data_IF_502042683160
#
_entry.id   IF_502042683160
#
_cell.length_a   1.000
_cell.length_b   1.000
_cell.length_c   1.000
_cell.angle_alpha   90.00
_cell.angle_beta   90.00
_cell.angle_gamma   90.00
#
_symmetry.space_group_name_H-M   'P 1'
#
loop_
_entity.id
_entity.type
_entity.pdbx_description
1 polymer ?
#
# COMPACT_ATOMS: atom_id res chain seq x y z
N UNK A 1 8.83 32.80 1.30
CA UNK A 1 8.43 33.97 0.72
C UNK A 1 7.67 34.72 2.15
N UNK A 2 8.52 36.24 2.02
CA UNK A 2 7.52 37.02 2.81
C UNK A 2 6.50 37.87 2.43
N UNK A 3 5.36 37.71 3.25
CA UNK A 3 4.09 37.87 2.40
C UNK A 3 4.22 39.96 2.86
N UNK A 4 3.37 40.39 1.73
CA UNK A 4 3.56 41.79 1.80
C UNK A 4 2.10 41.84 1.36
N UNK A 5 1.00 42.34 2.62
CA UNK A 5 -0.39 42.61 2.56
C UNK A 5 -0.88 44.11 2.53
N UNK A 6 -1.85 44.31 1.73
CA UNK A 6 -1.84 45.51 1.46
C UNK A 6 -3.67 45.60 2.21
N UNK A 7 -3.32 46.48 3.23
CA UNK A 7 -4.59 46.87 4.40
C UNK A 7 -5.73 47.69 3.65
N UNK A 8 -7.05 47.74 3.60
CA UNK A 8 -7.64 48.34 2.69
C UNK A 8 -7.73 50.17 3.02
N UNK A 9 -6.80 50.70 3.92
CA UNK A 9 -6.04 52.14 3.86
C UNK A 9 -5.14 52.77 3.50
N UNK A 10 -4.69 51.81 2.16
CA UNK A 10 -3.53 51.94 1.35
C UNK A 10 -2.36 51.74 2.19
N UNK A 11 -2.22 51.54 3.58
CA UNK A 11 -1.08 50.90 3.83
C UNK A 11 -0.50 49.24 3.60
N UNK A 12 0.82 49.18 3.75
CA UNK A 12 1.09 47.53 3.48
C UNK A 12 2.05 47.16 4.76
N UNK A 13 1.44 45.88 5.23
CA UNK A 13 1.88 45.06 6.43
C UNK A 13 2.80 43.99 5.84
N UNK A 14 4.16 43.92 5.95
CA UNK A 14 5.87 43.03 5.67
C UNK A 14 5.71 42.68 6.98
N UNK A 15 5.48 41.48 7.09
CA UNK A 15 5.98 40.63 8.05
C UNK A 15 7.70 40.32 7.21
N UNK A 16 8.25 39.35 7.97
CA UNK A 16 10.04 39.66 8.07
C UNK A 16 10.96 38.22 8.64
N UNK A 17 11.57 37.66 7.88
CA UNK A 17 12.07 36.82 8.52
C UNK A 17 13.88 37.40 9.13
N UNK A 18 13.31 38.03 10.55
CA UNK A 18 14.63 38.56 11.29
C UNK A 18 14.20 39.80 11.56
N UNK A 19 13.30 40.50 11.70
CA UNK A 19 13.59 42.21 11.59
C UNK A 19 12.13 42.24 12.26
N UNK A 20 11.28 41.41 12.67
CA UNK A 20 9.76 41.82 12.92
C UNK A 20 8.76 41.86 12.18
N UNK A 21 8.17 42.65 12.08
CA UNK A 21 7.07 43.11 10.83
C UNK A 21 7.10 44.68 10.96
N UNK A 22 6.86 45.24 9.47
CA UNK A 22 7.09 46.33 9.48
C UNK A 22 5.44 47.13 8.55
N UNK A 23 4.74 47.86 8.95
CA UNK A 23 3.61 49.06 8.53
C UNK A 23 4.21 49.77 7.82
N UNK A 24 4.33 49.69 6.44
CA UNK A 24 4.51 51.21 5.70
C UNK A 24 3.18 51.42 5.13
N UNK A 25 3.17 53.05 5.39
CA UNK A 25 2.50 53.86 4.41
C UNK A 25 3.32 54.80 3.40
N UNK A 26 3.38 54.40 2.20
CA UNK A 26 3.75 54.84 1.05
C UNK A 26 3.31 56.20 0.93
N UNK A 27 2.09 56.76 0.68
CA UNK A 27 1.76 58.09 0.51
C UNK A 27 2.28 59.18 1.54
N UNK A 28 2.89 58.95 2.72
CA UNK A 28 3.31 59.84 4.03
C UNK A 28 4.69 59.12 4.12
N UNK A 29 4.99 58.15 3.16
CA UNK A 29 6.96 57.73 3.23
C UNK A 29 6.64 57.37 5.20
N UNK A 30 5.85 56.76 5.33
CA UNK A 30 5.92 56.64 6.97
C UNK A 30 5.97 54.99 7.47
N UNK A 31 7.36 54.70 8.16
CA UNK A 31 7.88 53.22 8.63
C UNK A 31 7.54 53.36 9.95
N UNK A 32 6.86 52.36 10.09
CA UNK A 32 6.45 51.72 11.63
C UNK A 32 7.10 49.99 11.84
N UNK A 33 7.81 49.99 13.10
CA UNK A 33 8.56 48.82 13.10
C UNK A 33 8.05 48.00 14.34
N UNK A 34 7.67 46.39 14.24
CA UNK A 34 7.15 46.25 15.22
C UNK A 34 8.37 44.67 15.71
N UNK A 35 8.71 45.10 16.92
CA UNK A 35 10.07 43.76 16.97
C UNK A 35 9.43 43.20 18.36
N UNK A 36 9.99 41.74 18.34
CA UNK A 36 9.71 41.46 20.15
C UNK A 36 11.13 41.89 20.89
N UNK A 37 10.11 41.79 22.14
CA UNK A 37 10.30 42.79 23.63
C UNK A 37 9.86 41.28 24.61
N UNK A 38 11.03 41.15 24.87
CA UNK A 38 10.38 39.74 26.25
C UNK A 38 9.91 40.77 27.56
N UNK A 39 10.20 41.74 27.23
CA UNK A 39 9.36 42.74 28.62
C UNK A 39 7.93 42.97 28.19
N UNK A 40 7.64 43.17 26.89
CA UNK A 40 5.93 43.36 26.39
C UNK A 40 5.35 41.91 25.95
N UNK A 41 4.07 41.42 26.44
CA UNK A 41 3.57 40.62 26.04
C UNK A 41 2.64 41.10 24.70
N UNK A 42 2.55 41.88 24.28
CA UNK A 42 1.51 42.40 23.56
C UNK A 42 2.54 42.87 22.31
N UNK A 43 3.82 42.65 21.90
CA UNK A 43 5.45 42.72 21.14
C UNK A 43 4.52 41.34 20.49
N UNK A 44 5.62 40.82 19.05
CA UNK A 44 5.20 39.76 18.46
C UNK A 44 6.35 38.83 19.54
N UNK A 45 6.15 37.58 19.32
CA UNK A 45 7.06 36.57 20.48
C UNK A 45 8.04 36.19 19.36
N UNK A 46 8.61 36.58 18.40
CA UNK A 46 10.06 36.01 17.55
C UNK A 46 9.62 37.30 16.33
N UNK A 47 11.05 37.50 16.30
CA UNK A 47 11.34 38.62 14.85
C UNK A 47 11.12 37.70 13.57
N UNK A 48 11.17 36.63 13.65
CA UNK A 48 10.88 35.64 12.21
C UNK A 48 9.65 35.29 12.22
N UNK A 49 8.34 36.69 11.60
CA UNK A 49 7.22 36.28 11.37
C UNK A 49 7.61 36.32 9.80
N UNK A 50 6.51 35.32 9.29
CA UNK A 50 6.36 34.58 7.71
C UNK A 50 4.96 35.46 6.75
N UNK A 51 3.87 34.35 6.61
CA UNK A 51 2.94 35.02 5.55
C UNK A 51 1.52 35.57 6.59
N UNK A 52 0.91 36.75 5.87
CA UNK A 52 0.30 37.43 6.74
C UNK A 52 -1.08 37.30 5.81
N UNK A 53 -2.09 37.73 6.92
CA UNK A 53 -3.64 37.14 5.53
C UNK A 53 -4.52 38.12 6.28
N UNK A 54 -5.70 38.72 5.77
CA UNK A 54 -6.73 38.83 6.44
C UNK A 54 -8.15 38.32 6.35
N UNK A 55 -8.77 38.29 7.41
CA UNK A 55 -9.68 37.80 7.12
C UNK A 55 -11.36 38.05 7.22
N UNK A 56 -12.52 37.52 7.25
CA UNK A 56 -13.60 38.42 6.88
C UNK A 56 -14.15 39.74 7.30
N UNK A 57 -13.70 39.38 8.73
CA UNK A 57 -13.78 40.42 9.59
C UNK A 57 -13.24 41.53 10.12
N UNK A 58 -11.76 41.47 9.09
CA UNK A 58 -10.66 42.63 8.60
C UNK A 58 -9.56 42.30 9.95
N UNK A 59 -9.24 41.14 10.72
CA UNK A 59 -8.08 41.04 11.47
C UNK A 59 -7.19 40.12 10.84
N UNK A 60 -6.27 40.96 11.32
CA UNK A 60 -4.58 40.31 10.51
C UNK A 60 -4.64 39.39 10.88
N UNK A 61 -3.77 38.37 10.43
CA UNK A 61 -2.91 37.22 10.99
C UNK A 61 -1.74 37.29 10.30
N UNK A 62 -1.22 36.65 11.44
CA UNK A 62 0.44 36.69 10.94
C UNK A 62 0.96 35.06 11.64
N UNK A 63 1.74 34.90 10.94
CA UNK A 63 2.13 33.40 10.62
C UNK A 63 3.75 33.43 11.56
N UNK A 64 4.42 32.54 12.42
CA UNK A 64 5.89 32.82 13.11
C UNK A 64 6.03 31.58 13.07
N UNK A 65 7.91 31.58 13.40
CA UNK A 65 8.01 30.32 14.29
C UNK A 65 8.24 30.33 15.42
N UNK A 66 7.39 30.56 16.33
CA UNK A 66 6.79 30.05 17.38
C UNK A 66 4.99 30.13 17.51
N UNK A 67 4.45 30.18 16.34
CA UNK A 67 3.02 30.07 16.22
C UNK A 67 2.24 31.08 15.20
N UNK A 68 1.26 31.66 16.05
CA UNK A 68 0.52 32.63 14.98
C UNK A 68 0.34 33.65 15.78
N UNK A 69 0.10 34.74 15.28
CA UNK A 69 -0.06 36.24 15.95
C UNK A 69 -1.59 37.04 15.16
N UNK A 70 -2.64 37.41 15.90
CA UNK A 70 -3.58 38.71 15.96
C UNK A 70 -2.57 40.05 15.84
N UNK A 71 -2.52 40.70 14.33
CA UNK A 71 -1.77 41.99 14.93
C UNK A 71 -3.40 42.98 14.54
N UNK A 72 -3.13 44.09 15.69
CA UNK A 72 -3.71 45.39 15.61
C UNK A 72 -3.74 46.43 15.28
N UNK A 73 -3.88 47.16 14.12
CA UNK A 73 -3.07 48.41 13.51
C UNK A 73 -3.41 49.65 14.36
N UNK A 74 -4.50 49.65 14.84
CA UNK A 74 -4.92 50.75 15.67
C UNK A 74 -3.90 51.05 16.93
N UNK A 75 -3.73 49.98 17.47
CA UNK A 75 -3.00 50.32 18.90
C UNK A 75 -1.27 50.03 18.34
N UNK A 76 -0.89 48.84 17.36
CA UNK A 76 0.38 48.72 16.88
C UNK A 76 0.58 47.02 18.13
N UNK A 77 -0.20 46.34 18.26
CA UNK A 77 -0.44 45.37 19.23
C UNK A 77 -0.40 44.22 18.58
N UNK A 78 -0.36 42.80 19.37
CA UNK A 78 -0.48 41.58 18.81
C UNK A 78 -0.78 41.03 20.34
N UNK A 79 -1.88 40.17 19.73
CA UNK A 79 -2.41 38.65 20.43
C UNK A 79 -1.38 37.79 19.87
N UNK A 80 -0.98 36.57 20.97
CA UNK A 80 -0.29 35.61 20.46
C UNK A 80 -1.07 34.32 20.99
N UNK A 81 -1.01 33.44 20.05
CA UNK A 81 -1.48 32.12 19.66
C UNK A 81 -0.30 31.49 19.91
N UNK A 82 0.17 30.66 21.28
CA UNK A 82 1.33 29.77 20.97
C UNK A 82 0.75 28.68 20.18
N UNK A 83 1.89 27.96 19.21
CA UNK A 83 2.20 26.64 18.91
C UNK A 83 3.02 26.24 18.23
N UNK A 84 3.59 24.96 19.07
CA UNK A 84 4.80 23.94 18.86
C UNK A 84 5.66 23.95 17.77
N UNK A 85 5.18 24.44 16.59
CA UNK A 85 5.49 24.21 15.16
C UNK A 85 5.36 25.33 14.50
N UNK A 86 6.76 25.74 13.67
CA UNK A 86 6.75 26.49 12.99
C UNK A 86 6.03 26.72 12.01
N UNK A 87 4.95 28.00 11.79
CA UNK A 87 4.64 28.32 10.54
C UNK A 87 4.93 29.24 9.50
N UNK A 88 5.15 28.87 8.42
CA UNK A 88 5.49 29.92 7.67
C UNK A 88 5.10 30.40 6.23
N UNK A 89 3.72 29.68 6.18
CA UNK A 89 2.60 30.23 5.33
C UNK A 89 1.08 30.01 6.46
N UNK A 90 0.70 31.58 5.90
CA UNK A 90 -0.71 31.75 6.69
C UNK A 90 -1.40 31.85 5.27
N UNK A 91 -2.50 31.16 5.45
CA UNK A 91 -4.22 31.55 4.49
C UNK A 91 -5.47 31.41 5.34
N UNK A 92 -6.13 32.03 4.96
CA UNK A 92 -7.43 32.10 5.89
C UNK A 92 -8.51 32.00 4.39
N UNK A 93 -9.07 30.69 5.04
CA UNK A 93 -10.30 30.08 4.27
C UNK A 93 -11.53 30.56 4.11
N UNK A 94 -12.30 30.61 3.22
CA UNK A 94 -13.51 31.25 3.07
C UNK A 94 -14.41 30.99 4.42
N UNK A 95 -13.99 29.75 4.90
CA UNK A 95 -15.22 29.28 6.08
C UNK A 95 -14.59 29.94 7.55
N UNK A 96 -13.66 30.90 7.29
CA UNK A 96 -12.98 31.20 8.69
C UNK A 96 -12.26 31.16 9.23
N UNK A 97 -11.81 29.50 8.80
CA UNK A 97 -10.41 29.03 9.70
C UNK A 97 -9.40 29.42 8.86
N UNK A 98 -8.14 29.27 9.67
CA UNK A 98 -6.68 30.08 9.25
C UNK A 98 -6.02 28.26 9.16
N UNK A 99 -5.81 28.40 7.73
CA UNK A 99 -4.72 27.51 7.36
C UNK A 99 -3.06 27.91 7.38
N UNK A 100 -2.18 26.90 8.12
CA UNK A 100 -1.29 27.03 8.56
C UNK A 100 -0.25 26.00 7.86
N UNK A 101 0.50 26.45 6.86
CA UNK A 101 2.02 25.35 6.49
C UNK A 101 3.01 25.37 7.33
N UNK A 102 3.45 23.94 7.79
CA UNK A 102 4.60 24.18 8.65
C UNK A 102 5.74 23.42 7.53
N UNK A 103 6.98 23.35 7.19
CA UNK A 103 8.15 22.78 6.65
C UNK A 103 8.41 21.81 7.87
N UNK A 104 7.92 20.40 7.07
CA UNK A 104 8.19 19.73 7.94
C UNK A 104 7.22 18.68 8.75
N UNK A 105 6.27 19.42 9.44
CA UNK A 105 5.08 19.12 9.91
C UNK A 105 3.73 19.23 9.68
N UNK A 106 3.27 19.11 8.60
CA UNK A 106 2.65 19.47 7.16
C UNK A 106 1.70 20.20 7.52
N UNK A 107 0.44 20.24 7.18
CA UNK A 107 -0.93 21.24 7.43
C UNK A 107 -0.98 21.58 8.81
N UNK A 108 -1.53 22.70 9.19
CA UNK A 108 -2.46 22.86 10.17
C UNK A 108 -3.61 23.59 10.10
N UNK A 109 -4.85 23.62 10.67
CA UNK A 109 -6.03 24.55 10.71
C UNK A 109 -6.10 25.32 12.50
N UNK A 110 -6.22 26.36 12.53
CA UNK A 110 -6.57 26.98 13.74
C UNK A 110 -7.83 27.76 13.48
N UNK A 111 -8.81 27.73 14.80
CA UNK A 111 -10.10 28.02 14.23
C UNK A 111 -10.19 29.51 15.51
N UNK A 112 -10.39 30.57 14.69
CA UNK A 112 -10.45 31.87 15.63
C UNK A 112 -11.50 31.88 16.68
N UNK A 113 -12.44 30.86 16.71
CA UNK A 113 -13.89 31.33 17.59
C UNK A 113 -13.75 29.87 18.66
N UNK A 114 -12.85 28.87 18.84
CA UNK A 114 -12.80 27.90 19.77
C UNK A 114 -10.82 28.03 20.19
N UNK A 115 -10.27 28.97 19.07
CA UNK A 115 -8.66 28.97 19.55
C UNK A 115 -7.93 27.62 19.33
N UNK A 116 -8.76 26.58 19.01
CA UNK A 116 -7.98 25.34 18.53
C UNK A 116 -7.79 25.13 17.51
N UNK A 117 -5.97 24.36 17.63
CA UNK A 117 -5.23 23.88 16.75
C UNK A 117 -5.19 22.68 16.37
N UNK A 118 -5.23 21.86 15.00
CA UNK A 118 -5.65 20.89 14.46
C UNK A 118 -4.67 20.39 13.28
N UNK A 119 -3.56 19.29 13.36
CA UNK A 119 -2.59 19.19 12.63
C UNK A 119 -3.07 17.49 11.34
N UNK A 120 -3.12 17.94 10.38
CA UNK A 120 -2.82 16.58 9.30
C UNK A 120 -1.89 16.43 9.04
N UNK A 121 -1.41 14.90 9.56
CA UNK A 121 -0.26 14.58 9.31
C UNK A 121 -0.07 13.53 8.62
N UNK A 122 0.97 13.01 7.56
CA UNK A 122 1.39 11.54 7.07
C UNK A 122 0.90 10.02 7.65
N UNK A 123 0.81 10.32 9.11
CA UNK A 123 0.55 9.31 10.01
C UNK A 123 -1.02 8.83 9.98
N UNK A 124 -1.51 10.03 9.45
CA UNK A 124 -3.47 9.80 9.42
C UNK A 124 -3.90 10.17 7.96
N UNK A 125 -2.91 9.43 7.19
CA UNK A 125 -2.82 9.51 5.52
C UNK A 125 -2.71 10.81 4.96
N UNK A 126 -2.51 11.85 5.42
CA UNK A 126 -2.16 12.98 4.39
C UNK A 126 -0.86 13.14 4.23
N UNK A 127 -1.13 12.93 2.99
CA UNK A 127 0.58 13.46 2.17
C UNK A 127 1.55 14.24 1.64
N UNK A 128 0.83 15.15 2.20
CA UNK A 128 1.41 16.54 2.64
C UNK A 128 2.74 16.93 3.85
N UNK A 129 3.76 16.48 4.27
CA UNK A 129 4.62 16.54 5.40
C UNK A 129 5.31 18.36 5.21
N UNK A 130 5.30 18.75 3.97
CA UNK A 130 6.42 19.67 3.75
C UNK A 130 5.24 20.90 2.80
N UNK A 131 4.44 21.48 3.58
CA UNK A 131 3.63 22.54 2.81
C UNK A 131 4.47 23.89 2.45
N UNK A 132 4.31 23.93 1.20
CA UNK A 132 5.20 25.33 0.56
C UNK A 132 4.11 26.25 0.54
N UNK A 133 2.86 25.92 -0.19
CA UNK A 133 2.15 26.89 -0.52
C UNK A 133 0.12 26.59 -0.13
N UNK A 134 -0.30 27.53 0.05
CA UNK A 134 -2.21 27.09 0.27
C UNK A 134 -2.40 28.00 -0.36
N UNK A 135 -3.86 26.90 -1.38
CA UNK A 135 -4.79 28.18 -2.54
C UNK A 135 -5.94 27.44 -2.50
N UNK A 136 -7.12 28.70 -1.63
CA UNK A 136 -8.39 28.15 -2.09
C UNK A 136 -8.85 28.12 -3.15
N UNK A 137 -9.73 27.34 -3.78
CA UNK A 137 -10.91 27.89 -4.95
C UNK A 137 -11.98 28.24 -4.72
N UNK A 138 -12.72 28.06 -5.78
CA UNK A 138 -14.09 28.78 -5.70
C UNK A 138 -14.92 27.77 -5.07
N UNK A 139 -14.67 26.89 -4.41
CA UNK A 139 -15.64 25.69 -3.83
C UNK A 139 -15.21 25.67 -2.41
N UNK A 140 -14.32 26.24 -1.96
CA UNK A 140 -13.48 26.17 -0.46
C UNK A 140 -12.84 24.97 -0.46
N UNK A 141 -12.37 24.19 -1.43
CA UNK A 141 -11.40 23.28 -1.47
C UNK A 141 -9.81 23.94 -1.65
N UNK A 142 -8.63 22.99 -0.73
CA UNK A 142 -7.38 23.83 -0.87
C UNK A 142 -6.43 23.04 -1.62
N UNK A 143 -5.86 23.93 -2.53
CA UNK A 143 -4.80 23.39 -3.05
C UNK A 143 -3.26 23.34 -2.24
N UNK A 144 -3.02 22.43 -2.08
CA UNK A 144 -1.33 22.59 -0.73
C UNK A 144 -0.58 21.75 -2.06
N UNK A 145 0.42 22.69 -2.22
CA UNK A 145 1.90 22.40 -3.02
C UNK A 145 2.37 21.32 -1.55
N UNK A 146 3.53 20.24 -1.73
CA UNK A 146 4.05 19.93 -0.79
C UNK A 146 5.40 18.98 -1.53
N UNK A 147 5.99 18.35 -1.03
CA UNK A 147 7.45 17.75 -1.57
C UNK A 147 6.87 16.40 -2.54
N UNK A 148 5.88 16.00 -2.75
CA UNK A 148 5.48 14.93 -3.33
C UNK A 148 4.93 15.54 -4.80
N UNK A 149 4.49 16.62 -5.10
CA UNK A 149 3.52 17.48 -5.75
C UNK A 149 2.13 18.07 -5.19
N UNK A 150 1.24 17.81 -5.73
CA UNK A 150 -0.10 19.24 -5.70
C UNK A 150 -0.99 18.25 -4.86
N UNK A 151 -1.76 18.89 -3.67
CA UNK A 151 -2.41 18.04 -2.55
C UNK A 151 -3.89 18.64 -3.28
N UNK A 152 -4.87 18.09 -3.23
CA UNK A 152 -6.51 18.83 -3.48
C UNK A 152 -6.80 18.62 -2.09
N UNK A 153 -7.71 19.19 -0.99
CA UNK A 153 -7.96 18.74 0.16
C UNK A 153 -9.29 19.77 0.18
N UNK A 154 -10.35 18.86 0.97
CA UNK A 154 -11.28 19.66 0.68
C UNK A 154 -11.94 19.50 2.27
N UNK A 155 -11.82 20.47 3.39
CA UNK A 155 -12.32 20.78 4.84
C UNK A 155 -13.47 19.95 5.15
N UNK A 156 -14.44 20.52 4.73
CA UNK A 156 -15.80 19.83 4.96
C UNK A 156 -16.12 17.92 5.04
N UNK A 157 -15.42 17.57 4.33
CA UNK A 157 -15.40 15.76 4.03
C UNK A 157 -13.93 15.87 4.53
N UNK A 158 -12.97 16.11 5.12
CA UNK A 158 -11.43 15.75 5.43
C UNK A 158 -11.28 14.97 4.12
N UNK A 159 -11.71 14.83 2.69
CA UNK A 159 -10.88 14.28 1.90
C UNK A 159 -9.94 14.86 0.95
N UNK A 160 -9.07 14.13 0.67
CA UNK A 160 -7.61 14.45 -0.50
C UNK A 160 -7.24 13.51 -1.33
N UNK A 161 -6.95 14.22 -2.15
CA UNK A 161 -6.33 14.12 -3.72
C UNK A 161 -4.58 14.58 -3.93
N UNK A 162 -3.81 12.79 -3.93
CA UNK A 162 -2.55 13.82 -4.34
C UNK A 162 -2.74 13.68 -5.80
N UNK A 163 -1.80 14.80 -6.88
CA UNK A 163 -1.05 14.79 -7.98
C UNK A 163 0.07 14.91 -7.94
N UNK A 164 1.12 13.91 -9.02
CA UNK A 164 2.05 13.99 -8.73
C UNK A 164 2.36 14.04 -10.20
N UNK A 165 3.83 13.28 -10.68
CA UNK A 165 4.38 13.70 -12.46
C UNK A 165 3.41 12.10 -12.89
N UNK A 166 2.74 11.07 -11.99
CA UNK A 166 1.98 10.47 -13.23
C UNK A 166 0.91 11.27 -13.77
N UNK A 167 0.19 11.74 -13.30
CA UNK A 167 -1.21 12.80 -13.59
C UNK A 167 -0.78 14.06 -14.13
N UNK A 168 0.16 13.99 -14.74
CA UNK A 168 1.53 15.13 -15.22
C UNK A 168 1.71 16.31 -15.10
N UNK A 169 2.00 16.65 -13.79
CA UNK A 169 2.57 17.18 -13.07
C UNK A 169 4.40 17.15 -13.69
N UNK A 170 5.31 18.36 -13.40
CA UNK A 170 6.57 18.13 -13.61
C UNK A 170 7.10 17.64 -12.83
N UNK A 171 8.31 16.54 -13.11
CA UNK A 171 9.14 16.56 -11.89
C UNK A 171 9.75 17.34 -11.36
N UNK A 172 9.70 18.00 -10.30
CA UNK A 172 10.37 19.20 -9.71
C UNK A 172 9.96 19.55 -8.28
N UNK A 173 10.76 20.40 -7.36
CA UNK A 173 10.89 20.51 -6.32
C UNK A 173 9.81 21.79 -6.13
N UNK A 174 8.99 20.68 -5.14
CA UNK A 174 7.72 21.66 -5.03
C UNK A 174 7.83 22.37 -3.87
N UNK A 175 9.15 22.26 -2.75
CA UNK A 175 8.81 22.73 -1.88
C UNK A 175 9.09 24.48 -1.76
N UNK A 176 9.19 25.46 -3.01
CA UNK A 176 8.83 26.58 -3.09
C UNK A 176 8.12 27.05 -4.53
N UNK A 177 7.17 25.98 -4.48
CA UNK A 177 5.88 26.34 -5.17
C UNK A 177 5.18 28.01 -4.68
N UNK A 178 4.76 28.42 -5.79
CA UNK A 178 4.23 30.17 -5.75
C UNK A 178 2.40 29.77 -6.15
N UNK A 179 1.35 30.28 -6.11
CA UNK A 179 0.48 30.09 -6.46
C UNK A 179 -0.41 31.62 -6.45
N UNK A 180 -1.13 31.49 -7.52
CA UNK A 180 -1.97 32.84 -8.20
C UNK A 180 -3.36 32.28 -8.74
N UNK A 181 -4.34 32.30 -8.00
CA UNK A 181 -5.68 32.43 -8.46
C UNK A 181 -6.19 33.92 -9.58
N UNK A 182 -6.77 33.20 -10.43
CA UNK A 182 -6.89 34.25 -11.34
C UNK A 182 -8.56 34.66 -11.36
N UNK A 183 -8.79 35.49 -11.69
CA UNK A 183 -10.69 35.80 -11.81
C UNK A 183 -11.33 35.02 -12.02
N UNK A 184 -10.70 34.38 -13.81
CA UNK A 184 -11.59 33.10 -14.20
C UNK A 184 -11.88 32.08 -13.58
N UNK A 185 -11.23 31.82 -12.19
CA UNK A 185 -11.13 30.70 -11.57
C UNK A 185 -9.83 29.75 -12.02
N UNK A 186 -8.92 30.31 -12.95
CA UNK A 186 -8.06 29.07 -13.08
C UNK A 186 -7.11 29.27 -11.51
N UNK A 187 -5.94 28.16 -11.30
CA UNK A 187 -5.11 28.29 -10.40
C UNK A 187 -3.47 28.51 -11.57
N UNK A 188 -2.95 29.53 -10.94
CA UNK A 188 -1.22 29.33 -11.89
C UNK A 188 -0.39 29.60 -10.91
N UNK A 189 0.45 28.17 -11.16
CA UNK A 189 1.57 27.76 -10.15
C UNK A 189 2.85 27.59 -11.13
N UNK A 190 3.47 28.37 -10.06
CA UNK A 190 5.03 28.69 -10.45
C UNK A 190 5.86 27.59 -9.41
N UNK A 191 7.01 27.02 -10.26
CA UNK A 191 7.66 26.35 -9.41
C UNK A 191 9.05 26.39 -9.82
N UNK A 192 9.72 26.57 -8.90
CA UNK A 192 11.38 27.25 -9.08
C UNK A 192 12.26 27.05 -10.32
N UNK A 193 12.17 25.84 -10.80
CA UNK A 193 12.76 25.52 -12.64
C UNK A 193 12.14 25.94 -12.98
N UNK A 194 11.70 27.44 -13.29
CA UNK A 194 11.02 28.14 -14.20
C UNK A 194 9.50 27.31 -15.27
N UNK A 195 9.32 26.93 -14.79
CA UNK A 195 7.81 25.97 -15.10
C UNK A 195 6.72 26.66 -14.58
N UNK A 196 6.17 27.49 -15.51
CA UNK A 196 4.00 27.56 -14.92
C UNK A 196 3.33 26.91 -15.63
N UNK A 197 2.37 26.48 -14.64
CA UNK A 197 1.32 25.40 -15.07
C UNK A 197 0.17 26.10 -14.69
N UNK A 198 -0.83 26.35 -15.80
CA UNK A 198 -2.25 26.30 -15.52
C UNK A 198 -2.83 25.54 -15.33
N UNK A 199 -3.84 25.61 -14.88
CA UNK A 199 -5.13 24.34 -14.49
C UNK A 199 -6.17 24.91 -14.21
N UNK A 200 -7.61 24.14 -14.37
CA UNK A 200 -8.60 24.73 -14.11
C UNK A 200 -9.37 23.82 -12.97
N UNK A 201 -9.47 24.30 -12.08
CA UNK A 201 -9.56 23.19 -10.99
C UNK A 201 -11.62 22.27 -10.70
N UNK A 202 -12.17 22.95 -11.84
CA UNK A 202 -13.56 22.48 -12.18
C UNK A 202 -13.54 21.86 -13.39
N UNK A 203 -12.61 21.80 -14.11
CA UNK A 203 -12.45 21.29 -15.04
C UNK A 203 -11.85 19.83 -15.26
N UNK A 204 -11.27 19.42 -14.28
CA UNK A 204 -10.22 17.85 -13.73
C UNK A 204 -11.74 16.88 -13.77
N UNK A 205 -11.15 15.87 -14.05
CA UNK A 205 -12.30 14.69 -14.30
C UNK A 205 -11.16 13.53 -13.85
N UNK A 206 -11.67 12.68 -13.05
CA UNK A 206 -11.39 11.62 -12.57
C UNK A 206 -11.48 10.62 -13.99
N UNK A 207 -10.71 9.61 -13.48
CA UNK A 207 -10.71 8.68 -14.51
C UNK A 207 -11.76 7.65 -14.12
N UNK A 208 -12.95 7.35 -14.71
CA UNK A 208 -13.84 6.66 -14.10
C UNK A 208 -13.61 5.07 -14.71
N UNK A 209 -12.65 4.94 -15.22
CA UNK A 209 -12.58 3.56 -15.77
C UNK A 209 -11.70 2.31 -14.67
N UNK A 210 -12.16 1.48 -13.92
CA UNK A 210 -11.36 0.57 -13.13
C UNK A 210 -10.53 -0.20 -14.35
N UNK A 211 -9.10 -0.41 -13.46
CA UNK A 211 -8.49 -1.22 -14.18
C UNK A 211 -8.45 -2.59 -14.65
N UNK A 212 -8.65 -3.65 -15.59
CA UNK A 212 -9.08 -5.09 -15.74
C UNK A 212 -7.37 -5.82 -15.63
N UNK A 213 -8.32 -6.46 -14.36
CA UNK A 213 -6.83 -7.51 -14.35
C UNK A 213 -6.67 -8.32 -15.52
N UNK A 214 -5.16 -9.19 -15.77
CA UNK A 214 -5.53 -10.43 -16.60
C UNK A 214 -3.84 -11.08 -15.78
N UNK A 215 -4.19 -12.29 -16.41
CA UNK A 215 -3.08 -13.25 -16.20
C UNK A 215 -2.36 -12.95 -17.79
N UNK A 216 -0.77 -13.00 -17.12
CA UNK A 216 -0.22 -12.82 -18.96
C UNK A 216 0.77 -13.63 -19.12
N UNK A 217 1.51 -14.46 -17.86
CA UNK A 217 2.46 -15.43 -17.98
C UNK A 217 2.04 -16.22 -16.71
N UNK A 218 2.85 -17.72 -16.94
CA UNK A 218 2.45 -18.76 -15.80
C UNK A 218 3.91 -19.72 -16.06
N UNK A 219 4.39 -19.60 -14.74
CA UNK A 219 5.61 -20.57 -14.29
C UNK A 219 5.70 -21.65 -13.36
N UNK A 220 6.53 -22.35 -13.70
CA UNK A 220 6.63 -24.14 -13.45
C UNK A 220 7.92 -24.23 -12.65
N UNK A 221 8.28 -24.25 -11.16
CA UNK A 221 9.53 -24.13 -10.78
C UNK A 221 10.57 -22.71 -11.34
N UNK A 222 9.89 -21.62 -11.40
CA UNK A 222 11.00 -20.53 -11.98
C UNK A 222 11.18 -20.94 -13.49
N UNK A 223 10.03 -22.05 -14.43
CA UNK A 223 10.42 -21.84 -15.46
C UNK A 223 9.35 -21.88 -16.44
N UNK A 224 9.69 -20.72 -17.36
CA UNK A 224 8.69 -20.65 -18.63
C UNK A 224 7.65 -22.02 -19.14
N UNK A 225 6.11 -21.70 -19.59
CA UNK A 225 5.72 -22.82 -19.82
C UNK A 225 4.70 -22.75 -20.92
N UNK A 226 5.21 -23.13 -21.90
CA UNK A 226 4.54 -23.62 -23.74
C UNK A 226 3.62 -23.80 -23.36
N UNK A 227 2.30 -23.15 -24.46
CA UNK A 227 1.38 -24.01 -24.72
C UNK A 227 1.29 -24.66 -25.56
N UNK A 228 0.70 -26.40 -24.81
CA UNK A 228 0.79 -27.33 -25.71
C UNK A 228 1.56 -27.88 -25.80
N UNK A 229 2.80 -27.82 -25.01
CA UNK A 229 4.07 -28.56 -24.72
C UNK A 229 3.55 -29.95 -24.22
N UNK A 230 4.73 -30.92 -24.40
CA UNK A 230 4.38 -32.18 -23.71
C UNK A 230 4.25 -32.77 -22.43
N UNK A 231 4.76 -31.62 -21.53
CA UNK A 231 4.70 -31.78 -20.24
C UNK A 231 3.84 -30.10 -19.77
N UNK A 232 3.52 -29.52 -20.25
CA UNK A 232 3.04 -28.22 -20.43
C UNK A 232 1.42 -28.48 -19.61
N UNK A 233 1.05 -28.05 -18.52
CA UNK A 233 -0.75 -28.01 -18.38
C UNK A 233 -1.53 -27.06 -18.73
N UNK A 234 -0.72 -26.26 -19.76
CA UNK A 234 -1.04 -25.26 -20.55
C UNK A 234 -1.70 -25.78 -22.00
N UNK A 235 -2.98 -25.82 -22.16
CA UNK A 235 -4.05 -26.05 -23.23
C UNK A 235 -4.11 -25.26 -24.72
N UNK A 236 -3.78 -23.62 -23.39
CA UNK A 236 -4.05 -22.55 -24.46
C UNK A 236 -3.83 -21.73 -23.11
N UNK A 237 -3.54 -20.46 -23.89
CA UNK A 237 -2.76 -19.18 -23.31
C UNK A 237 -3.34 -18.96 -22.14
N UNK A 238 -2.18 -18.85 -20.48
CA UNK A 238 -3.25 -18.45 -19.28
C UNK A 238 -4.23 -17.71 -19.14
N UNK A 239 -4.04 -16.41 -20.10
CA UNK A 239 -5.34 -15.05 -20.16
C UNK A 239 -6.95 -15.90 -20.06
N UNK A 240 -6.64 -16.85 -21.07
CA UNK A 240 -7.83 -17.56 -21.95
C UNK A 240 -8.58 -18.85 -21.01
N UNK A 241 -7.22 -19.50 -19.87
CA UNK A 241 -7.33 -20.27 -19.23
C UNK A 241 -8.54 -20.29 -18.11
N UNK A 242 -9.63 -21.23 -18.22
CA UNK A 242 -10.88 -20.84 -17.12
C UNK A 242 -10.57 -21.79 -16.02
N UNK A 243 -9.80 -23.21 -16.36
CA UNK A 243 -9.24 -24.06 -15.56
C UNK A 243 -8.02 -24.52 -15.63
N UNK A 244 -6.63 -24.60 -14.86
CA UNK A 244 -5.63 -25.07 -14.99
C UNK A 244 -5.61 -25.99 -13.97
N UNK A 245 -5.21 -27.44 -14.77
CA UNK A 245 -4.76 -28.84 -13.98
C UNK A 245 -3.46 -29.05 -13.51
N UNK A 246 -2.84 -29.37 -12.92
CA UNK A 246 -1.70 -29.19 -12.29
C UNK A 246 -1.49 -30.93 -11.83
N UNK A 247 -0.14 -31.66 -12.24
CA UNK A 247 -0.09 -32.60 -11.50
C UNK A 247 0.50 -32.60 -10.40
N UNK A 248 0.52 -33.21 -9.14
CA UNK A 248 1.08 -33.53 -7.81
C UNK A 248 2.39 -33.42 -7.88
N UNK A 249 3.17 -33.14 -8.67
CA UNK A 249 4.71 -32.62 -8.74
C UNK A 249 4.95 -31.29 -8.97
N UNK A 250 3.69 -30.68 -9.37
CA UNK A 250 3.78 -29.50 -9.95
C UNK A 250 3.28 -28.35 -9.35
N UNK A 251 3.49 -28.37 -7.77
CA UNK A 251 3.38 -28.05 -6.81
C UNK A 251 3.84 -26.71 -6.43
N UNK A 252 4.92 -26.23 -7.04
CA UNK A 252 5.77 -25.07 -7.29
C UNK A 252 5.40 -24.05 -8.20
N UNK A 253 4.84 -22.84 -8.38
CA UNK A 253 4.10 -22.53 -9.92
C UNK A 253 4.55 -20.73 -9.09
N UNK A 254 4.57 -19.65 -10.17
CA UNK A 254 3.71 -18.52 -10.39
C UNK A 254 3.04 -17.73 -10.87
N UNK A 255 2.04 -16.98 -10.88
CA UNK A 255 1.23 -16.21 -11.85
C UNK A 255 1.96 -14.67 -11.63
N UNK A 256 1.82 -14.47 -13.24
CA UNK A 256 2.25 -13.18 -13.64
C UNK A 256 1.06 -12.96 -13.88
N UNK A 257 0.69 -11.51 -13.89
CA UNK A 257 -0.52 -10.86 -14.21
C UNK A 257 -0.53 -8.98 -14.39
N UNK A 258 -0.88 -8.58 -15.37
CA UNK A 258 -0.79 -6.88 -15.51
C UNK A 258 -2.73 -6.70 -15.56
N UNK A 259 -2.15 -5.63 -15.68
CA UNK A 259 -4.07 -4.63 -15.33
C UNK A 259 -4.03 -4.05 -16.57
N UNK A 260 -5.29 -4.04 -17.64
CA UNK A 260 -5.16 -3.24 -18.65
C UNK A 260 -6.06 -1.89 -18.32
N UNK A 261 -5.14 -0.91 -18.28
CA UNK A 261 -5.23 0.35 -18.08
C UNK A 261 -4.09 1.10 -18.35
N UNK A 262 -3.90 1.95 -19.28
CA UNK A 262 -2.70 2.52 -19.72
C UNK A 262 -2.68 3.83 -19.53
N UNK A 263 -3.50 5.03 -18.61
CA UNK A 263 -2.93 6.09 -17.88
C UNK A 263 -1.61 6.53 -17.33
N UNK A 264 -1.83 5.22 -16.44
CA UNK A 264 -0.96 5.31 -15.61
C UNK A 264 -0.18 3.86 -14.84
N UNK A 265 0.13 2.77 -15.66
CA UNK A 265 0.15 1.70 -15.76
C UNK A 265 1.11 1.18 -14.19
N UNK A 266 2.27 2.03 -13.69
CA UNK A 266 3.31 2.23 -12.78
C UNK A 266 2.23 2.19 -10.97
N UNK A 267 1.41 2.75 -11.13
CA UNK A 267 0.42 3.08 -10.01
C UNK A 267 -1.00 2.36 -10.07
N UNK A 268 -0.85 1.27 -10.80
CA UNK A 268 -2.47 0.25 -10.93
C UNK A 268 -1.61 -0.79 -9.70
N UNK A 269 -3.31 -0.75 -8.72
CA UNK A 269 -2.88 -1.66 -7.27
C UNK A 269 -3.28 -2.69 -8.02
N UNK A 270 -3.04 -4.12 -7.19
CA UNK A 270 -3.49 -5.72 -7.78
C UNK A 270 -3.83 -5.97 -6.45
N UNK A 271 -4.94 -7.31 -6.20
CA UNK A 271 -5.17 -7.76 -4.71
C UNK A 271 -5.42 -9.03 -5.82
N UNK A 272 -4.74 -10.19 -4.44
CA UNK A 272 -4.93 -11.24 -5.32
C UNK A 272 -5.47 -12.41 -3.60
N UNK A 273 -5.88 -13.52 -4.50
CA UNK A 273 -6.41 -14.59 -2.80
C UNK A 273 -6.54 -15.71 -3.69
N UNK A 274 -5.95 -16.98 -3.56
CA UNK A 274 -6.12 -18.37 -3.80
C UNK A 274 -6.43 -18.90 -1.74
N UNK A 275 -8.12 -19.03 -2.88
CA UNK A 275 -9.34 -19.66 -1.87
C UNK A 275 -8.75 -21.51 -1.01
N UNK A 276 -8.59 -21.43 0.28
CA UNK A 276 -8.20 -22.14 1.22
C UNK A 276 -6.50 -21.91 1.45
N UNK A 277 -6.16 -21.26 0.94
CA UNK A 277 -4.57 -21.01 1.32
C UNK A 277 -4.19 -19.61 1.99
N UNK A 278 -5.01 -18.17 1.31
CA UNK A 278 -4.96 -17.07 1.25
C UNK A 278 -6.04 -17.02 2.68
N UNK A 279 -5.72 -16.54 4.11
CA UNK A 279 -6.87 -16.03 4.47
C UNK A 279 -7.60 -14.84 4.40
N UNK A 280 -7.19 -13.87 3.64
CA UNK A 280 -8.10 -12.57 3.27
C UNK A 280 -6.98 -12.29 1.89
N UNK A 281 -7.62 -11.32 1.72
CA UNK A 281 -6.94 -10.17 0.28
C UNK A 281 -5.44 -10.20 0.15
N UNK A 282 -4.50 -10.37 -0.39
CA UNK A 282 -3.35 -9.39 -0.47
C UNK A 282 -3.33 -8.71 -1.61
N UNK A 283 -2.83 -7.20 -1.11
CA UNK A 283 -2.72 -6.13 -1.79
C UNK A 283 -1.24 -5.67 -2.29
N UNK A 284 -1.37 -5.52 -3.14
CA UNK A 284 0.31 -5.22 -3.75
C UNK A 284 0.02 -3.82 -5.19
N UNK A 285 1.21 -2.94 -4.51
CA UNK A 285 1.08 -1.94 -5.72
C UNK A 285 2.51 -2.33 -6.97
N UNK A 286 3.60 -2.79 -6.36
CA UNK A 286 4.88 -2.74 -7.29
C UNK A 286 5.16 -3.99 -7.88
N UNK A 287 4.10 -5.13 -7.07
CA UNK A 287 4.32 -6.76 -7.38
C UNK A 287 3.75 -6.51 -8.75
N UNK A 288 3.98 -7.87 -9.47
CA UNK A 288 3.54 -7.78 -10.37
C UNK A 288 3.13 -9.98 -11.12
N UNK A 289 3.72 -10.46 -10.01
CA UNK A 289 3.58 -12.01 -9.82
C UNK A 289 3.42 -12.41 -8.17
N UNK A 290 3.03 -13.62 -8.21
CA UNK A 290 2.30 -13.99 -6.90
C UNK A 290 3.04 -15.88 -7.19
N UNK A 291 3.79 -16.22 -6.39
CA UNK A 291 4.25 -17.46 -6.10
C UNK A 291 3.66 -18.56 -4.87
N UNK A 292 3.29 -19.52 -5.01
CA UNK A 292 3.28 -20.20 -4.58
C UNK A 292 3.51 -21.72 -4.32
N UNK A 293 4.19 -22.19 -3.48
CA UNK A 293 4.56 -23.59 -3.33
C UNK A 293 4.33 -24.20 -2.40
N UNK A 294 4.46 -25.94 -2.42
CA UNK A 294 3.95 -26.68 -1.71
C UNK A 294 2.53 -26.92 -1.30
N UNK A 295 1.66 -26.63 -2.28
CA UNK A 295 0.12 -26.96 -2.26
C UNK A 295 -0.35 -28.36 -2.21
N UNK A 296 -1.00 -28.56 -1.31
CA UNK A 296 -1.62 -30.00 -1.77
C UNK A 296 -2.30 -30.42 -2.57
N UNK A 297 -2.87 -31.86 -2.64
CA UNK A 297 -3.70 -32.07 -3.82
C UNK A 297 -5.00 -31.79 -3.73
N UNK A 298 -5.78 -30.58 -4.31
CA UNK A 298 -6.93 -30.10 -4.43
C UNK A 298 -7.45 -29.50 -5.40
N UNK A 299 -8.73 -28.79 -4.86
CA UNK A 299 -9.16 -27.62 -5.66
C UNK A 299 -9.26 -26.19 -5.13
N UNK A 300 -8.69 -25.26 -5.90
CA UNK A 300 -8.51 -24.27 -5.26
C UNK A 300 -9.15 -23.05 -6.27
N UNK A 301 -9.70 -21.79 -5.91
CA UNK A 301 -9.96 -20.88 -6.37
C UNK A 301 -9.08 -19.41 -6.52
N UNK A 302 -8.33 -19.39 -7.75
CA UNK A 302 -7.42 -18.29 -7.71
C UNK A 302 -8.13 -16.97 -7.78
N UNK A 303 -8.31 -15.81 -7.01
CA UNK A 303 -8.78 -14.48 -7.33
C UNK A 303 -8.23 -13.50 -7.60
N UNK A 304 -8.44 -12.71 -8.99
CA UNK A 304 -7.17 -11.28 -9.27
C UNK A 304 -8.30 -10.18 -9.52
N UNK A 305 -7.80 -9.46 -9.02
CA UNK A 305 -8.64 -7.68 -9.51
C UNK A 305 -7.28 -7.15 -9.54
N UNK A 306 -7.38 -5.65 -10.29
CA UNK A 306 -6.68 -4.58 -10.45
C UNK A 306 -7.48 -3.26 -10.04
N UNK A 307 -7.26 -2.18 -9.61
CA UNK A 307 -7.20 -0.63 -9.37
C UNK A 307 -6.59 -0.31 -10.21
N UNK A 308 -7.03 1.10 -10.82
CA UNK A 308 -6.33 2.30 -11.59
C UNK A 308 -5.94 2.78 -10.66
N UNK A 309 -4.91 3.70 -10.77
CA UNK A 309 -3.93 5.09 -10.14
C UNK A 309 -5.10 5.56 -9.23
N UNK A 310 -6.23 5.57 -9.26
CA UNK A 310 -7.06 6.21 -8.34
C UNK A 310 -8.20 5.76 -7.16
N UNK A 311 -7.50 3.90 -7.32
CA UNK A 311 -7.93 2.76 -6.56
C UNK A 311 -9.12 2.72 -6.93
N UNK A 312 -10.11 2.79 -8.11
CA UNK A 312 -10.92 2.30 -8.37
C UNK A 312 -11.19 0.59 -8.69
N UNK A 313 -11.40 -0.06 -8.03
CA UNK A 313 -11.53 -1.77 -7.89
C UNK A 313 -11.73 -1.96 -9.21
N UNK A 314 -11.69 -2.69 -10.09
CA UNK A 314 -12.51 -3.72 -11.42
C UNK A 314 -13.16 -4.67 -11.15
N UNK A 315 -13.52 -5.67 -11.87
CA UNK A 315 -14.07 -7.05 -12.04
C UNK A 315 -12.89 -7.82 -11.81
N UNK A 316 -13.50 -8.99 -10.81
CA UNK A 316 -12.57 -10.11 -10.15
C UNK A 316 -12.21 -11.10 -11.84
N UNK A 317 -11.01 -11.43 -11.92
CA UNK A 317 -10.61 -12.30 -12.37
C UNK A 317 -10.64 -13.46 -11.77
N UNK A 318 -11.29 -14.79 -12.27
CA UNK A 318 -11.06 -15.97 -11.60
C UNK A 318 -10.28 -17.12 -12.30
N UNK A 319 -9.60 -17.97 -11.80
CA UNK A 319 -9.02 -19.10 -12.63
C UNK A 319 -8.93 -20.85 -11.41
N UNK A 320 -9.78 -21.90 -11.78
CA UNK A 320 -9.77 -22.74 -11.04
C UNK A 320 -8.93 -23.19 -10.84
N UNK A 321 -8.01 -23.33 -10.09
CA UNK A 321 -6.63 -24.25 -9.97
C UNK A 321 -7.04 -26.10 -9.46
N UNK A 322 -6.59 -26.83 -10.19
CA UNK A 322 -6.78 -28.43 -9.52
C UNK A 322 -5.60 -29.18 -9.59
N UNK A 323 -4.72 -29.51 -7.98
CA UNK A 323 -3.93 -30.29 -8.14
C UNK A 323 -4.33 -31.84 -7.92
N UNK A 324 -3.65 -32.69 -8.98
CA UNK A 324 -4.23 -34.06 -8.94
C UNK A 324 -3.56 -34.44 -8.02
N UNK A 325 -4.10 -35.77 -7.44
CA UNK A 325 -3.52 -36.53 -6.90
C UNK A 325 -2.33 -37.46 -7.03
N UNK A 326 -1.37 -37.99 -6.41
CA UNK A 326 -0.09 -38.83 -6.97
C UNK A 326 -0.96 -40.08 -7.18
N UNK A 327 -0.25 -40.80 -8.12
CA UNK A 327 -0.60 -42.29 -8.98
C UNK A 327 -0.92 -43.35 -7.68
N UNK A 328 0.08 -43.07 -6.53
CA UNK A 328 0.15 -44.13 -5.74
C UNK A 328 -1.26 -44.08 -4.60
N UNK A 329 -1.74 -43.01 -4.88
CA UNK A 329 -3.12 -42.49 -3.48
C UNK A 329 -4.57 -42.75 -4.66
N UNK A 330 -4.35 -43.27 -5.96
CA UNK A 330 -5.70 -43.68 -6.63
C UNK A 330 -5.89 -45.01 -6.10
N UNK A 331 -7.78 -45.05 -6.15
CA UNK A 331 -8.21 -46.22 -6.02
C UNK A 331 -7.51 -47.68 -6.51
N UNK A 332 -7.26 -47.39 -7.57
CA UNK A 332 -6.37 -48.60 -7.97
C UNK A 332 -5.03 -48.93 -7.74
N UNK A 333 -4.23 -48.17 -6.98
CA UNK A 333 -3.15 -48.51 -6.38
C UNK A 333 -3.28 -49.39 -4.60
N UNK A 334 -4.31 -49.00 -4.25
CA UNK A 334 -5.10 -49.62 -2.98
C UNK A 334 -5.18 -51.19 -3.49
N UNK A 335 -5.97 -51.16 -4.53
CA UNK A 335 -5.70 -52.64 -5.57
C UNK A 335 -5.01 -53.34 -5.21
N UNK A 336 -3.60 -53.13 -5.68
CA UNK A 336 -2.53 -53.33 -5.84
C UNK A 336 -1.76 -53.89 -4.34
N UNK A 337 -1.94 -52.68 -3.64
CA UNK A 337 -1.40 -53.04 -2.62
C UNK A 337 -1.88 -54.28 -1.59
N UNK A 338 -3.22 -54.26 -2.33
CA UNK A 338 -4.19 -55.53 -1.15
C UNK A 338 -3.88 -56.76 -2.08
N UNK A 339 -3.29 -56.70 -2.85
CA UNK A 339 -2.82 -57.70 -4.32
C UNK A 339 -1.21 -58.08 -3.72
N UNK A 340 -0.62 -56.99 -3.10
CA UNK A 340 1.05 -57.24 -3.01
C UNK A 340 0.68 -58.27 -1.41
N UNK A 341 -0.25 -57.59 -0.43
CA UNK A 341 -0.02 -57.94 1.01
C UNK A 341 -0.68 -59.55 0.82
N UNK A 342 -1.55 -59.67 0.14
CA UNK A 342 -2.28 -60.86 0.13
C UNK A 342 -1.04 -61.62 -0.66
N UNK A 343 -0.85 -61.43 -2.07
CA UNK A 343 0.38 -62.36 -2.19
C UNK A 343 1.61 -62.57 -0.75
N UNK A 344 2.36 -61.70 -0.21
CA UNK A 344 3.78 -62.08 0.83
C UNK A 344 2.62 -62.84 1.94
N UNK A 345 1.34 -62.53 2.08
CA UNK A 345 0.76 -63.34 3.04
C UNK A 345 0.43 -65.01 2.64
N UNK A 346 0.25 -65.49 1.43
CA UNK A 346 0.16 -66.11 0.51
C UNK A 346 1.22 -66.62 0.41
N UNK A 347 2.62 -66.09 0.37
CA UNK A 347 4.02 -66.69 0.36
C UNK A 347 4.14 -66.84 1.76
N UNK A 348 4.40 -66.14 2.42
CA UNK A 348 4.55 -67.03 4.50
C UNK A 348 3.85 -67.95 4.44
N UNK A 349 2.36 -67.92 4.47
CA UNK A 349 1.59 -68.65 4.25
C UNK A 349 2.05 -70.52 3.67
N UNK A 350 2.78 -70.80 2.65
CA UNK A 350 3.78 -71.73 2.31
C UNK A 350 4.80 -71.70 2.46
N UNK A 351 5.70 -70.88 2.63
CA UNK A 351 6.79 -70.75 3.23
C UNK A 351 6.70 -71.92 4.52
N UNK A 352 6.01 -70.87 5.67
CA UNK A 352 5.82 -71.89 7.30
C UNK A 352 4.98 -73.55 6.80
N UNK A 353 4.13 -73.58 5.89
CA UNK A 353 3.56 -74.80 5.50
C UNK A 353 4.97 -75.83 5.04
N UNK A 354 5.73 -75.36 4.65
CA UNK A 354 6.88 -76.14 3.57
C UNK A 354 7.77 -76.52 5.44
N UNK A 355 8.32 -75.59 6.02
CA UNK A 355 9.08 -75.47 7.26
C UNK A 355 8.51 -76.68 8.51
N UNK A 356 7.09 -76.53 8.46
CA UNK A 356 6.13 -77.84 9.30
C UNK A 356 6.75 -79.25 8.67
N UNK A 357 6.36 -79.27 7.29
CA UNK A 357 6.52 -80.49 6.32
C UNK A 357 7.73 -80.49 7.09
N UNK A 358 8.57 -80.18 6.91
CA UNK A 358 10.52 -80.28 6.86
C UNK A 358 10.89 -81.07 8.70
N UNK A 359 10.09 -80.16 9.27
CA UNK A 359 10.13 -80.67 11.40
C UNK A 359 9.29 -81.72 10.97
N UNK A 360 8.21 -82.34 10.52
CA UNK A 360 7.65 -83.30 10.88
C UNK A 360 8.20 -84.70 9.91
N UNK A 361 8.95 -84.59 8.98
CA UNK A 361 9.82 -85.32 8.58
C UNK A 361 11.13 -85.26 9.19
N UNK A 362 11.75 -84.57 9.82
CA UNK A 362 12.74 -84.82 11.20
C UNK A 362 12.36 -85.30 12.14
N UNK A 363 11.40 -85.22 12.46
CA UNK A 363 10.87 -86.11 13.48
C UNK A 363 10.18 -87.39 13.29
N UNK A 364 9.87 -87.53 12.05
CA UNK A 364 10.34 -89.45 12.15
C UNK A 364 11.29 -90.03 11.46
N UNK A 365 12.11 -89.35 11.45
CA UNK A 365 13.45 -89.99 10.81
C UNK A 365 14.40 -90.24 12.00
N UNK A 366 14.21 -89.10 13.44
CA UNK A 366 14.27 -89.20 14.75
C UNK A 366 13.75 -90.48 15.58
N UNK A 367 12.65 -90.69 15.42
CA UNK A 367 11.70 -91.82 16.10
C UNK A 367 12.34 -92.94 15.23
N UNK A 368 12.47 -93.15 13.93
CA UNK A 368 12.82 -94.14 13.13
C UNK A 368 14.32 -94.50 14.23
N UNK A 369 15.14 -93.58 13.99
CA UNK A 369 16.78 -94.08 14.44
C UNK A 369 16.45 -94.29 15.71
N UNK A 370 15.95 -93.94 17.23
CA UNK A 370 15.28 -94.32 18.41
C UNK A 370 15.06 -95.93 18.44
N UNK A 371 13.95 -95.89 17.47
CA UNK A 371 13.30 -97.51 17.54
C UNK A 371 14.40 -98.84 17.28
N UNK A 372 15.31 -98.54 16.16
CA UNK A 372 16.46 -98.77 15.53
C UNK A 372 17.49 -98.88 17.40
N UNK A 373 18.11 -97.83 17.38
CA UNK A 373 18.52 -98.44 18.55
C UNK A 373 18.10 -98.84 19.90
N UNK A 374 16.63 -98.73 20.29
CA UNK A 374 15.75 -99.73 21.33
C UNK A 374 15.82 -101.08 20.51
N UNK A 375 15.30 -101.15 19.47
CA UNK A 375 15.62 -103.06 18.82
C UNK A 375 17.11 -103.39 19.12
N UNK A 376 18.19 -102.79 18.84
CA UNK A 376 19.23 -103.19 18.81
C UNK A 376 19.84 -103.20 20.76
N UNK A 377 19.46 -102.39 21.65
CA UNK A 377 19.83 -102.51 23.09
C UNK A 377 18.43 -103.78 23.24
N UNK A 378 17.72 -104.07 23.04
CA UNK A 378 16.65 -105.11 23.29
C UNK A 378 17.66 -106.85 22.78
N UNK A 379 18.33 -106.24 21.84
CA UNK A 379 18.96 -107.99 20.75
C UNK A 379 20.15 -107.93 22.10
N UNK A 380 20.95 -106.68 22.09
CA UNK A 380 22.16 -107.07 23.25
C UNK A 380 21.77 -107.74 24.75
N UNK A 381 20.18 -107.34 25.18
CA UNK A 381 20.28 -107.72 26.47
C UNK A 381 19.19 -109.19 26.35
N UNK A 382 19.16 -109.73 24.75
CA UNK A 382 18.81 -111.42 25.17
C UNK A 382 20.45 -111.79 24.84
N UNK A 383 21.31 -111.57 24.41
CA UNK A 383 22.61 -112.01 24.12
C UNK A 383 23.51 -112.10 25.56
N UNK A 384 22.97 -111.54 26.63
CA UNK A 384 23.70 -111.87 27.72
C UNK A 384 22.50 -112.52 28.81
#
# INVERSE_FOLDING_TARGET
>A
MTGVLALGNGQLLVPTYGFGAHLIDPQKGRLKHFRHDPQDETSPSTNQLTGADIDKQGRIWIGSNKGLHLFHPSTGKFTRYPFGYPSNFTHIAKDGKIWLGSPGFGLFSFDPETEEFHQYHPRDGFPANRVSMIQEDDHGGLWIACYRGLVYFQPQTEEWRLYDEFDGLPPADWSKAGSLRLPDGSMLLRIPEGTTIRFYPDSLRDDPFPARANLVDFQLANRAVEVGAPESPLKQPIWATETLELRYDQNVFTFFFSAFHYAAPERNQFAYRLEGVDPDWNYVVDRRSVNYAGLQPGRYLFRLKAANHDGLWGEERTLQLVIQPPWWRRSWAYVLYAGALFGTLLWFYRFQRRRWQIQAQLQLEQREVERLQEMDSLKTRLYT
#
